data_IF_280823123863
#
_entry.id   IF_280823123863
#
_cell.length_a   1.000
_cell.length_b   1.000
_cell.length_c   1.000
_cell.angle_alpha   90.00
_cell.angle_beta   90.00
_cell.angle_gamma   90.00
#
_symmetry.space_group_name_H-M   'P 1'
#
loop_
_entity.id
_entity.type
_entity.pdbx_description
1 polymer ?
#
# COMPACT_ATOMS: atom_id res chain seq x y z
N UNK A 1 57.14 -44.37 29.42
CA UNK A 1 55.87 -45.45 29.77
C UNK A 1 54.87 -44.58 29.69
N UNK A 2 53.78 -44.71 28.88
CA UNK A 2 52.73 -45.89 29.18
C UNK A 2 51.76 -45.43 30.54
N UNK A 3 50.29 -44.87 30.32
CA UNK A 3 49.57 -45.90 29.67
C UNK A 3 48.17 -44.73 29.66
N UNK A 4 47.03 -45.06 28.75
CA UNK A 4 45.88 -45.47 28.37
C UNK A 4 45.06 -45.47 29.31
N UNK A 5 43.82 -44.25 29.44
CA UNK A 5 42.53 -44.72 29.69
C UNK A 5 41.28 -43.52 29.19
N UNK A 6 40.86 -43.93 27.96
CA UNK A 6 39.99 -44.42 28.18
C UNK A 6 38.84 -43.42 28.44
N UNK A 7 38.05 -42.75 27.81
CA UNK A 7 36.67 -42.18 27.89
C UNK A 7 36.01 -42.19 26.39
N UNK A 8 35.46 -43.28 26.00
CA UNK A 8 34.25 -43.20 25.11
C UNK A 8 33.39 -43.49 25.20
N UNK A 9 32.64 -42.52 26.20
CA UNK A 9 30.89 -42.43 26.52
C UNK A 9 30.02 -41.58 25.39
N UNK A 10 29.48 -42.59 24.01
CA UNK A 10 28.08 -42.29 23.86
C UNK A 10 27.94 -40.60 22.80
N UNK A 11 28.58 -40.77 21.69
CA UNK A 11 27.46 -40.28 20.78
C UNK A 11 26.68 -40.77 20.55
N UNK A 12 25.22 -40.45 20.89
CA UNK A 12 24.32 -40.71 20.57
C UNK A 12 23.81 -40.17 18.91
N UNK A 13 23.71 -40.95 17.82
CA UNK A 13 23.57 -40.81 16.59
C UNK A 13 21.83 -40.46 16.90
N UNK A 14 22.07 -38.59 16.92
CA UNK A 14 20.55 -38.46 16.17
C UNK A 14 20.42 -38.74 14.55
N UNK A 15 19.97 -39.86 14.48
CA UNK A 15 19.54 -40.50 12.80
C UNK A 15 18.82 -39.51 12.85
N UNK A 16 18.63 -38.68 12.13
CA UNK A 16 17.55 -37.71 11.54
C UNK A 16 16.90 -38.12 10.89
N UNK A 17 15.36 -38.41 11.22
CA UNK A 17 14.19 -39.33 10.65
C UNK A 17 14.21 -37.85 8.95
N UNK A 18 14.62 -39.01 7.97
CA UNK A 18 14.57 -37.91 6.38
C UNK A 18 12.56 -37.93 6.29
N UNK A 19 12.59 -36.52 6.57
CA UNK A 19 11.00 -36.24 6.01
C UNK A 19 10.60 -35.81 4.90
N UNK A 20 10.79 -37.54 4.41
CA UNK A 20 9.98 -37.56 2.90
C UNK A 20 9.44 -36.67 2.43
N UNK A 21 9.29 -35.59 1.24
CA UNK A 21 8.92 -35.07 -0.03
C UNK A 21 7.59 -35.19 0.52
N UNK A 22 6.92 -33.54 0.85
CA UNK A 22 5.99 -33.03 -0.16
C UNK A 22 6.02 -31.78 -0.63
N UNK A 23 6.24 -32.81 -1.87
CA UNK A 23 5.95 -31.69 -2.89
C UNK A 23 4.70 -31.97 -3.30
N UNK A 24 3.80 -30.87 -2.72
CA UNK A 24 2.58 -30.11 -3.19
C UNK A 24 1.52 -29.34 -2.79
N UNK A 25 2.51 -28.24 -2.70
CA UNK A 25 1.68 -26.91 -2.15
C UNK A 25 2.44 -25.64 -2.59
N UNK A 26 2.12 -25.17 -3.67
CA UNK A 26 1.96 -23.61 -3.86
C UNK A 26 1.24 -23.53 -2.86
N UNK A 27 1.31 -22.63 -2.24
CA UNK A 27 0.76 -21.55 -0.99
C UNK A 27 -0.13 -20.68 -1.61
N UNK A 28 -1.09 -21.62 -2.52
CA UNK A 28 -2.18 -20.40 -3.26
C UNK A 28 -2.49 -19.39 -2.30
N UNK A 29 -2.09 -18.22 -1.89
CA UNK A 29 -2.74 -17.31 -0.77
C UNK A 29 -4.41 -17.83 -0.98
N UNK A 30 -4.87 -17.99 -0.23
CA UNK A 30 -6.25 -18.34 -0.01
C UNK A 30 -6.64 -16.92 -0.66
N UNK A 31 -8.04 -16.52 -1.48
CA UNK A 31 -8.49 -15.33 -1.76
C UNK A 31 -9.47 -14.90 -0.06
N UNK A 32 -8.72 -14.44 0.54
CA UNK A 32 -9.19 -13.74 1.99
C UNK A 32 -8.50 -13.09 2.32
N UNK A 33 -8.85 -12.03 3.03
CA UNK A 33 -8.76 -11.02 3.41
C UNK A 33 -9.03 -9.97 2.64
N UNK A 34 -8.76 -8.45 2.87
CA UNK A 34 -9.18 -7.01 2.57
C UNK A 34 -8.76 -7.20 0.86
N UNK A 35 -7.40 -7.50 0.40
CA UNK A 35 -6.96 -7.45 -1.15
C UNK A 35 -7.93 -8.07 -2.16
N UNK A 36 -8.17 -9.29 -1.25
CA UNK A 36 -9.75 -10.50 -2.29
C UNK A 36 -11.29 -10.01 -1.79
N UNK A 37 -11.28 -9.19 -1.49
CA UNK A 37 -12.92 -8.57 -1.61
C UNK A 37 -12.92 -8.01 -2.94
N UNK A 38 -14.03 -7.68 -3.13
CA UNK A 38 -15.28 -6.76 -4.38
C UNK A 38 -14.20 -5.14 -4.10
N UNK A 39 -14.30 -4.46 -5.26
CA UNK A 39 -13.15 -3.13 -4.69
C UNK A 39 -14.29 -2.20 -4.39
N UNK A 40 -15.43 -2.54 -4.60
CA UNK A 40 -16.32 -1.36 -4.33
C UNK A 40 -16.69 -1.68 -2.77
N UNK A 41 -16.74 -2.88 -2.40
CA UNK A 41 -16.62 -3.01 -0.58
C UNK A 41 -15.55 -2.86 -0.19
N UNK A 42 -14.64 -3.02 -0.77
CA UNK A 42 -13.12 -2.69 -0.32
C UNK A 42 -13.08 -1.31 0.10
N UNK A 43 -13.35 -0.53 -1.03
CA UNK A 43 -13.60 1.13 -1.08
C UNK A 43 -14.03 1.47 0.04
N UNK A 44 -15.49 1.17 0.15
CA UNK A 44 -16.47 1.65 1.38
C UNK A 44 -15.72 0.95 2.72
N UNK A 45 -15.42 0.08 2.78
CA UNK A 45 -14.14 -0.66 4.35
C UNK A 45 -13.40 0.67 4.45
N UNK A 46 -12.15 0.77 3.18
CA UNK A 46 -11.38 1.63 3.47
C UNK A 46 -11.95 3.17 4.00
N UNK A 47 -12.98 3.41 3.45
CA UNK A 47 -13.69 4.93 3.68
C UNK A 47 -14.33 5.38 4.80
N UNK A 48 -14.76 3.86 5.46
CA UNK A 48 -15.72 3.86 6.42
C UNK A 48 -14.15 3.87 7.67
N UNK A 49 -13.29 2.92 7.43
CA UNK A 49 -11.79 2.99 8.47
C UNK A 49 -11.64 3.96 8.33
N UNK A 50 -11.38 4.97 7.84
CA UNK A 50 -10.50 5.97 7.70
C UNK A 50 -11.45 7.42 8.64
N UNK A 51 -12.79 7.37 8.12
CA UNK A 51 -14.00 8.09 9.51
C UNK A 51 -14.05 7.90 10.46
N UNK A 52 -14.05 6.34 10.71
CA UNK A 52 -13.95 5.64 12.46
C UNK A 52 -12.73 6.13 13.04
N UNK A 53 -11.63 6.06 12.32
CA UNK A 53 -10.38 6.21 12.87
C UNK A 53 -10.21 7.82 12.82
N UNK A 54 -10.80 8.68 12.48
CA UNK A 54 -10.58 10.17 12.99
C UNK A 54 -12.16 10.34 13.52
N UNK A 55 -13.39 9.81 13.64
CA UNK A 55 -13.64 10.13 14.66
C UNK A 55 -13.41 9.70 16.17
N UNK A 56 -12.81 8.50 16.08
CA UNK A 56 -12.31 8.01 17.57
C UNK A 56 -11.26 8.45 18.09
N UNK A 57 -10.58 9.77 17.45
CA UNK A 57 -9.38 10.22 17.71
C UNK A 57 -7.95 9.68 17.55
N UNK A 58 -8.29 8.70 17.19
CA UNK A 58 -6.84 7.47 16.77
C UNK A 58 -6.47 8.11 16.04
N UNK A 59 -6.62 8.72 14.42
CA UNK A 59 -6.01 9.38 14.13
C UNK A 59 -5.53 10.80 14.45
N UNK A 60 -4.28 11.20 13.59
CA UNK A 60 -3.74 12.47 13.66
C UNK A 60 -4.44 13.47 13.08
N UNK A 61 -5.32 14.38 14.10
CA UNK A 61 -5.69 15.78 13.72
C UNK A 61 -4.96 16.66 13.32
N UNK A 62 -5.22 17.24 11.87
CA UNK A 62 -3.85 17.93 11.48
C UNK A 62 -5.09 19.40 11.76
N UNK A 63 -4.10 20.10 12.48
CA UNK A 63 -4.52 21.02 12.55
C UNK A 63 -4.25 22.34 11.35
N UNK A 64 -5.52 23.34 10.62
CA UNK A 64 -5.52 23.86 9.79
C UNK A 64 -3.97 24.54 9.50
N UNK A 65 -3.37 25.17 10.72
CA UNK A 65 -1.93 25.74 9.82
C UNK A 65 -1.05 24.33 9.74
N UNK A 66 -0.87 23.35 10.61
CA UNK A 66 -0.42 22.46 10.18
C UNK A 66 -0.63 21.47 8.58
N UNK A 67 -2.19 21.64 8.58
CA UNK A 67 -2.62 21.12 6.58
C UNK A 67 -2.14 22.01 5.89
N UNK A 68 -1.70 23.37 6.33
CA UNK A 68 -0.96 24.42 5.40
C UNK A 68 0.38 24.02 4.97
N UNK A 69 1.11 23.95 6.45
CA UNK A 69 2.37 23.55 6.18
C UNK A 69 2.85 22.33 5.52
N UNK A 70 2.18 21.37 5.58
CA UNK A 70 2.49 20.25 4.99
C UNK A 70 1.78 20.09 3.10
N UNK A 71 1.03 21.02 3.34
CA UNK A 71 0.57 21.51 2.01
C UNK A 71 1.75 22.18 1.03
N UNK A 72 2.20 23.36 2.06
CA UNK A 72 3.12 24.44 1.13
C UNK A 72 4.59 23.47 1.17
N UNK A 73 4.88 22.74 1.98
CA UNK A 73 6.23 21.29 2.03
C UNK A 73 5.81 20.55 0.85
N UNK A 74 5.06 20.00 0.72
CA UNK A 74 4.18 18.95 -0.71
C UNK A 74 4.52 19.80 -2.07
N UNK A 75 3.73 21.06 -1.80
CA UNK A 75 4.21 22.00 -3.12
C UNK A 75 5.29 22.42 -3.74
N UNK A 76 6.30 22.39 -2.53
CA UNK A 76 7.89 23.22 -2.41
C UNK A 76 8.59 21.79 -3.08
N UNK A 77 8.11 20.62 -3.14
CA UNK A 77 8.83 19.46 -3.53
C UNK A 77 8.47 19.19 -4.93
N UNK A 78 7.27 19.60 -5.08
CA UNK A 78 6.99 18.68 -6.60
C UNK A 78 7.36 20.10 -7.59
N UNK A 79 7.05 21.46 -6.99
CA UNK A 79 7.17 22.31 -7.58
C UNK A 79 8.40 22.84 -8.07
N UNK A 80 9.55 21.81 -7.72
CA UNK A 80 10.77 21.95 -8.68
C UNK A 80 11.38 21.34 -10.14
N UNK A 81 10.44 20.71 -10.26
CA UNK A 81 10.20 19.84 -11.78
C UNK A 81 9.51 20.85 -12.87
N UNK A 82 9.57 22.11 -13.25
CA UNK A 82 9.25 23.38 -13.77
C UNK A 82 8.38 22.25 -15.41
N UNK A 83 9.19 21.62 -16.05
CA UNK A 83 8.57 20.73 -17.03
C UNK A 83 7.33 19.89 -16.82
N UNK A 84 7.62 19.06 -15.83
CA UNK A 84 6.35 18.41 -14.97
C UNK A 84 5.05 19.60 -14.69
N UNK A 85 5.47 20.12 -14.01
CA UNK A 85 4.44 21.06 -13.66
C UNK A 85 3.69 22.10 -14.96
N UNK A 86 4.36 22.36 -16.02
CA UNK A 86 3.62 22.71 -17.56
C UNK A 86 2.90 21.57 -17.89
N UNK A 87 3.41 20.42 -17.97
CA UNK A 87 2.70 19.09 -18.81
C UNK A 87 1.29 18.78 -17.33
N UNK A 88 1.52 18.96 -16.09
CA UNK A 88 0.38 18.78 -15.23
C UNK A 88 -1.02 20.01 -15.80
N UNK A 89 0.00 21.31 -15.67
CA UNK A 89 -1.04 22.25 -15.97
C UNK A 89 -2.05 22.23 -17.30
N UNK A 90 -0.76 22.18 -18.42
CA UNK A 90 -1.68 21.91 -19.59
C UNK A 90 -2.77 20.96 -19.87
N UNK A 91 -2.53 19.85 -19.40
CA UNK A 91 -3.33 18.65 -19.33
C UNK A 91 -4.64 19.10 -18.63
N UNK A 92 -4.13 19.66 -17.36
CA UNK A 92 -5.30 19.82 -16.32
C UNK A 92 -6.55 21.03 -17.12
N UNK A 93 -5.38 22.50 -17.85
CA UNK A 93 -6.54 23.01 -18.23
C UNK A 93 -7.43 22.54 -20.14
N UNK A 94 -6.79 21.48 -20.61
CA UNK A 94 -7.33 20.83 -21.69
C UNK A 94 -8.50 19.58 -21.39
N UNK A 95 -8.70 19.16 -20.02
CA UNK A 95 -9.21 18.48 -19.44
C UNK A 95 -10.67 19.34 -18.68
N UNK A 96 -10.48 20.50 -18.35
CA UNK A 96 -11.49 21.65 -17.90
C UNK A 96 -11.90 22.29 -19.54
N UNK A 97 -11.33 22.48 -20.26
CA UNK A 97 -11.76 22.83 -21.60
C UNK A 97 -12.71 22.54 -22.15
N UNK A 98 -12.32 20.85 -22.31
CA UNK A 98 -12.75 20.16 -22.99
C UNK A 98 -14.59 19.60 -22.20
N UNK A 99 -14.10 19.54 -20.94
CA UNK A 99 -15.90 19.69 -20.09
C UNK A 99 -16.79 21.09 -20.20
N UNK A 100 -16.03 22.30 -20.55
CA UNK A 100 -16.43 23.19 -20.70
C UNK A 100 -17.23 23.44 -22.58
N UNK A 101 -16.70 22.75 -23.25
CA UNK A 101 -17.06 22.88 -24.58
C UNK A 101 -18.52 21.83 -24.64
N UNK A 102 -18.03 20.78 -24.16
CA UNK A 102 -19.32 19.52 -24.04
C UNK A 102 -20.04 19.72 -23.46
N UNK A 103 -20.14 20.81 -21.65
CA UNK A 103 -21.20 21.23 -21.34
C UNK A 103 -21.92 22.72 -22.24
N UNK A 104 -21.60 23.50 -22.70
CA UNK A 104 -22.01 23.98 -24.01
C UNK A 104 -22.67 23.51 -25.41
N UNK A 105 -22.02 22.43 -25.59
CA UNK A 105 -22.50 21.59 -26.67
C UNK A 105 -24.33 21.13 -26.33
N UNK A 106 -24.48 20.89 -25.15
CA UNK A 106 -25.52 20.19 -24.52
C UNK A 106 -26.83 20.74 -23.98
N UNK A 107 -26.45 22.24 -24.26
CA UNK A 107 -27.19 23.09 -23.45
C UNK A 107 -27.75 24.54 -25.04
N UNK A 108 -27.57 24.04 -26.02
CA UNK A 108 -27.83 24.57 -27.28
C UNK A 108 -28.57 23.74 -28.16
N UNK A 109 -28.94 22.62 -28.08
CA UNK A 109 -30.21 22.45 -28.80
C UNK A 109 -31.27 21.92 -27.71
N UNK A 110 -32.00 22.91 -27.21
CA UNK A 110 -33.48 22.85 -27.19
C UNK A 110 -34.57 23.99 -27.51
#
# INVERSE_FOLDING_TARGET
MGNSQQNQSERTGMESPESSMDESGSRKTSNRGFAAMDPEKQRRIASEGGRAAHRQGVAHEWSRDEAREAGRKGGQIVSQNRDHMSEIGRKGGQSSGQRRQRGSEENGNM
#
